data_IF_910316705956
#
_entry.id   IF_910316705956
#
_cell.length_a   1.000
_cell.length_b   1.000
_cell.length_c   1.000
_cell.angle_alpha   90.00
_cell.angle_beta   90.00
_cell.angle_gamma   90.00
#
_symmetry.space_group_name_H-M   'P 1'
#
loop_
_entity.id
_entity.type
_entity.pdbx_description
1 polymer ?
#
# COMPACT_ATOMS: atom_id res chain seq x y z
N UNK A 1 9.99 1.71 0.04
CA UNK A 1 10.19 2.42 1.41
C UNK A 1 8.26 2.40 2.39
N UNK A 2 8.78 2.02 3.41
CA UNK A 2 7.23 2.33 4.01
C UNK A 2 7.49 3.47 4.34
N UNK A 3 5.81 4.00 4.30
CA UNK A 3 6.30 5.87 4.82
C UNK A 3 4.38 5.83 5.36
N UNK A 4 4.70 6.48 6.85
CA UNK A 4 3.78 6.71 7.75
C UNK A 4 2.51 7.75 6.79
N UNK A 5 1.50 6.94 7.22
CA UNK A 5 0.31 8.59 6.20
C UNK A 5 -0.27 8.58 7.46
N UNK A 6 -0.64 9.82 7.42
CA UNK A 6 -1.35 10.82 8.39
C UNK A 6 -2.79 11.31 7.73
N UNK A 7 -3.72 10.27 8.42
CA UNK A 7 -5.11 10.94 8.11
C UNK A 7 -5.63 12.23 8.63
N UNK A 8 -7.09 12.60 8.25
CA UNK A 8 -7.14 13.90 9.01
C UNK A 8 -7.88 13.34 10.45
N UNK A 9 -7.79 11.79 10.57
CA UNK A 9 -8.04 12.03 11.89
C UNK A 9 -7.05 11.51 12.77
N UNK A 10 -7.24 10.69 14.52
CA UNK A 10 -5.89 11.17 14.90
C UNK A 10 -5.64 9.36 14.49
N UNK A 11 -6.08 8.39 13.96
CA UNK A 11 -5.58 6.72 13.81
C UNK A 11 -4.30 7.08 12.65
N UNK A 12 -3.51 6.23 12.67
CA UNK A 12 -2.23 6.20 12.46
C UNK A 12 -2.28 5.02 11.12
N UNK A 13 -1.95 5.62 9.97
CA UNK A 13 -1.77 4.10 9.01
C UNK A 13 -0.13 4.47 8.69
N UNK A 14 -0.02 3.08 7.89
CA UNK A 14 1.51 2.82 7.40
C UNK A 14 0.95 2.74 5.60
N UNK A 15 1.63 3.29 4.72
CA UNK A 15 1.67 2.69 3.37
C UNK A 15 3.09 2.64 2.81
N UNK A 16 2.97 2.30 1.34
CA UNK A 16 4.63 1.96 0.42
C UNK A 16 3.63 1.95 -0.68
N UNK A 17 4.02 2.79 -1.66
CA UNK A 17 3.81 3.14 -2.71
C UNK A 17 4.49 2.12 -3.47
N UNK A 18 4.44 1.72 -4.52
CA UNK A 18 4.14 0.67 -5.81
C UNK A 18 5.32 1.56 -7.04
N UNK A 19 6.17 0.88 -6.73
CA UNK A 19 6.60 2.32 -8.25
C UNK A 19 7.92 1.27 -9.44
N UNK A 20 7.17 0.15 -9.18
CA UNK A 20 7.22 -0.98 -10.59
C UNK A 20 8.38 -1.72 -10.16
N UNK A 21 9.47 -1.06 -9.04
CA UNK A 21 10.51 -2.06 -9.17
C UNK A 21 10.66 -2.48 -7.61
N UNK A 22 10.11 -2.34 -6.35
CA UNK A 22 9.60 -2.16 -4.98
C UNK A 22 9.01 -3.55 -4.55
N UNK A 23 8.92 -4.33 -5.57
CA UNK A 23 7.89 -5.36 -5.34
C UNK A 23 8.61 -6.01 -3.89
N UNK A 24 9.76 -6.60 -3.84
CA UNK A 24 10.28 -6.82 -2.54
C UNK A 24 10.25 -6.38 -1.39
N UNK A 25 10.32 -5.51 -1.09
CA UNK A 25 9.93 -4.52 0.03
C UNK A 25 8.29 -4.58 0.53
N UNK A 26 7.73 -4.68 -0.56
CA UNK A 26 6.33 -4.68 -0.14
C UNK A 26 5.95 -6.02 0.20
N UNK A 27 6.34 -7.11 -0.28
CA UNK A 27 5.91 -8.67 -0.17
C UNK A 27 6.52 -8.53 1.15
N UNK A 28 7.75 -8.21 1.39
CA UNK A 28 8.17 -8.45 3.01
C UNK A 28 7.62 -8.24 3.93
N UNK A 29 6.79 -6.66 3.80
CA UNK A 29 5.47 -5.74 4.63
C UNK A 29 4.71 -6.91 4.67
N UNK A 30 3.67 -6.79 3.66
CA UNK A 30 2.45 -7.39 3.37
C UNK A 30 2.52 -8.41 2.86
N UNK A 31 2.00 -9.52 3.47
CA UNK A 31 2.12 -11.14 3.51
C UNK A 31 1.12 -11.25 2.94
N UNK A 32 0.42 -10.46 2.29
CA UNK A 32 -0.87 -10.64 1.24
C UNK A 32 -0.37 -10.56 -0.25
N UNK A 33 0.75 -10.06 -0.08
CA UNK A 33 1.07 -9.87 -1.89
C UNK A 33 2.53 -11.06 -2.28
N UNK A 34 2.41 -11.01 -3.53
CA UNK A 34 3.25 -11.72 -3.92
C UNK A 34 3.42 -11.00 -5.41
N UNK A 35 4.28 -11.86 -5.95
CA UNK A 35 5.28 -11.42 -7.48
C UNK A 35 4.94 -12.57 -8.18
N UNK A 36 4.65 -12.48 -9.31
CA UNK A 36 4.34 -13.46 -10.43
C UNK A 36 4.59 -13.10 -11.77
N UNK A 37 5.60 -13.83 -12.54
CA UNK A 37 5.03 -13.41 -13.96
C UNK A 37 5.20 -11.81 -14.20
N UNK A 38 6.56 -11.48 -13.04
CA UNK A 38 6.57 -9.80 -13.59
C UNK A 38 5.46 -8.92 -12.97
N UNK A 39 4.22 -9.38 -12.35
CA UNK A 39 3.78 -8.54 -12.06
C UNK A 39 2.91 -9.12 -10.77
N UNK A 40 3.12 -7.81 -9.87
CA UNK A 40 2.52 -7.66 -8.47
C UNK A 40 1.56 -8.02 -8.11
N UNK A 41 1.10 -8.30 -6.94
CA UNK A 41 -0.86 -9.07 -6.63
C UNK A 41 -0.73 -8.80 -5.40
N UNK A 42 -1.88 -8.19 -4.95
CA UNK A 42 -2.33 -8.62 -3.13
C UNK A 42 -3.87 -8.90 -3.09
N UNK A 43 -3.71 -10.24 -2.44
CA UNK A 43 -4.65 -10.98 -1.97
C UNK A 43 -5.28 -10.92 -1.00
N UNK A 44 -6.97 -10.31 -0.92
CA UNK A 44 -7.42 -10.07 0.27
C UNK A 44 -9.18 -10.70 0.24
N UNK A 45 -9.60 -11.19 0.74
CA UNK A 45 -10.44 -11.77 0.93
C UNK A 45 -11.18 -12.78 -0.07
N UNK A 46 -9.86 -14.13 -0.38
CA UNK A 46 -9.86 -14.13 -1.69
C UNK A 46 -9.89 -13.87 -3.15
N UNK A 47 -9.38 -12.71 -3.32
CA UNK A 47 -9.47 -11.74 -4.18
C UNK A 47 -8.35 -11.49 -4.33
N UNK A 48 -7.34 -11.49 -6.03
CA UNK A 48 -6.03 -11.16 -6.21
C UNK A 48 -6.49 -10.21 -6.93
N UNK A 49 -5.72 -9.00 -6.38
CA UNK A 49 -6.16 -7.64 -7.30
C UNK A 49 -4.70 -7.35 -7.55
N UNK A 50 -4.66 -7.39 -8.82
CA UNK A 50 -3.23 -6.74 -9.47
C UNK A 50 -3.14 -5.30 -9.19
N UNK A 51 -2.07 -4.97 -8.71
CA UNK A 51 -1.09 -3.70 -8.01
C UNK A 51 -0.62 -3.46 -9.29
N UNK A 52 -0.80 -2.07 -9.62
CA UNK A 52 0.03 -1.41 -10.69
C UNK A 52 0.54 -0.09 -10.39
N UNK A 53 1.87 0.17 -11.18
CA UNK A 53 2.51 1.35 -10.29
C UNK A 53 2.01 2.80 -10.14
N UNK A 54 2.59 3.22 -9.31
CA UNK A 54 1.82 4.24 -8.29
C UNK A 54 1.03 4.17 -7.25
N UNK A 55 0.05 2.66 -7.33
CA UNK A 55 -0.65 2.46 -6.28
C UNK A 55 -0.37 2.55 -4.79
N UNK A 56 -1.00 2.25 -3.96
CA UNK A 56 -0.57 2.11 -2.16
C UNK A 56 -1.05 1.14 -2.01
N UNK A 57 -0.06 -0.22 -1.19
CA UNK A 57 -0.70 -0.74 -0.33
C UNK A 57 -0.91 -0.21 1.07
N UNK A 58 -1.99 -0.23 1.63
CA UNK A 58 -1.95 0.24 3.31
C UNK A 58 -2.13 -0.46 4.12
N UNK A 59 -1.37 -0.52 5.32
CA UNK A 59 -1.84 -0.90 6.28
C UNK A 59 -2.99 0.15 7.12
N UNK A 60 -3.78 -0.69 7.27
CA UNK A 60 -5.04 0.21 7.96
C UNK A 60 -5.17 0.20 9.32
N UNK A 61 -4.90 -1.15 9.87
CA UNK A 61 -5.24 -1.37 11.40
C UNK A 61 -5.18 -2.66 11.59
N UNK A 62 -4.04 -3.31 12.49
CA UNK A 62 -3.27 -4.19 13.02
C UNK A 62 -2.61 -5.22 11.53
N UNK A 63 -3.26 -6.31 11.14
CA UNK A 63 -2.95 -6.96 10.23
C UNK A 63 -3.97 -6.52 8.51
N UNK A 64 -4.25 -5.51 8.84
CA UNK A 64 -5.64 -5.53 7.76
C UNK A 64 -4.99 -4.28 6.72
N UNK A 65 -5.09 -5.01 5.36
CA UNK A 65 -4.12 -3.87 4.23
C UNK A 65 -5.37 -3.72 3.57
N UNK A 66 -4.92 -2.59 2.27
CA UNK A 66 -6.05 -2.54 1.39
C UNK A 66 -5.17 -2.01 0.60
N UNK A 67 -5.48 -1.90 -0.76
CA UNK A 67 -4.96 -0.59 -2.21
C UNK A 67 -5.51 -0.07 -2.60
N UNK A 68 -5.42 1.05 -2.32
CA UNK A 68 -5.54 2.54 -3.19
C UNK A 68 -4.87 3.20 -3.77
N UNK A 69 -5.65 4.20 -4.98
CA UNK A 69 -4.61 4.43 -6.05
C UNK A 69 -3.75 6.25 -4.94
N UNK A 70 -3.11 6.27 -6.00
CA UNK A 70 -2.48 7.46 -5.60
C UNK A 70 -3.26 9.01 -5.29
N UNK A 71 -4.24 8.53 -6.67
CA UNK A 71 -5.19 9.83 -6.10
C UNK A 71 -6.20 9.42 -4.78
N UNK A 72 -6.45 8.63 -4.36
CA UNK A 72 -7.28 8.15 -2.99
C UNK A 72 -6.26 8.36 -2.13
N UNK A 73 -5.24 7.97 -1.91
CA UNK A 73 -4.42 8.25 -0.72
C UNK A 73 -4.03 10.14 -0.74
N UNK A 74 -3.77 10.49 -1.85
CA UNK A 74 -3.93 11.92 -2.05
C UNK A 74 -5.07 12.93 -1.38
N UNK A 75 -6.06 11.97 -1.51
CA UNK A 75 -7.67 13.06 -1.41
C UNK A 75 -7.63 12.76 -0.13
N UNK A 76 -6.82 11.25 0.82
CA UNK A 76 -7.44 10.66 2.10
C UNK A 76 -6.64 10.83 3.44
N UNK A 77 -4.76 11.03 2.99
CA UNK A 77 -3.93 11.34 3.61
C UNK A 77 -3.04 12.39 3.44
N UNK A 78 -2.02 12.51 4.41
CA UNK A 78 -1.01 12.90 4.13
C UNK A 78 0.22 12.59 4.37
N UNK A 79 1.07 11.88 3.26
CA UNK A 79 2.21 11.15 3.79
C UNK A 79 3.25 12.16 4.51
N UNK A 80 3.64 11.12 5.64
CA UNK A 80 4.75 12.28 6.94
C UNK A 80 5.63 12.69 6.39
N UNK A 81 6.21 13.81 6.20
CA UNK A 81 7.30 14.69 5.88
C UNK A 81 6.62 15.20 4.99
N UNK A 82 5.98 15.10 3.89
CA UNK A 82 5.28 15.67 2.90
C UNK A 82 4.40 16.93 3.14
N UNK A 83 4.09 18.26 2.07
CA UNK A 83 3.58 19.08 2.27
C UNK A 83 2.38 19.13 1.42
#
# INVERSE_FOLDING_TARGET
MVQRLIPKTTIRFLGIQYDGTNHRDIINWCKYCHYQVDELFICLHGKCIKVTKDDWIVNTFDDEFTILTDKEVQAIFKPFGSR
#
